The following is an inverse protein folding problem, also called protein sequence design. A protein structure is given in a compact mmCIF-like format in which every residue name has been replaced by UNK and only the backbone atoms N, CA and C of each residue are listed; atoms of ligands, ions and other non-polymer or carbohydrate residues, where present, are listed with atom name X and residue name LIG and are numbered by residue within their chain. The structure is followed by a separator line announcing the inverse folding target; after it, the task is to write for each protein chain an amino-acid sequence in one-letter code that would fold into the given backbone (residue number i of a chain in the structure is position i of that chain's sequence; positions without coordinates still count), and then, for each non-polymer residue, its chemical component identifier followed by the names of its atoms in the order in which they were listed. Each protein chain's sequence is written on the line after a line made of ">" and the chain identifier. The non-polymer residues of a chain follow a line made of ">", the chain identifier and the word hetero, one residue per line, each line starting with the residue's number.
data_IF_039625590996
#
_entry.id   IF_039625590996
#
_cell.length_a   1.000
_cell.length_b   1.000
_cell.length_c   1.000
_cell.angle_alpha   90.00
_cell.angle_beta   90.00
_cell.angle_gamma   90.00
#
_symmetry.space_group_name_H-M   'P 1'
#
loop_
_entity.id
_entity.type
_entity.pdbx_description
1 polymer ?
#
# COMPACT_ATOMS: atom_id res chain seq x y z
N UNK A 1 -4.33 -1.44 -15.13
CA UNK A 1 -5.30 -1.04 -13.92
C UNK A 1 -4.96 -1.78 -12.23
N UNK A 2 -4.92 -0.95 -11.60
CA UNK A 2 -4.28 -1.28 -9.88
C UNK A 2 -4.21 -2.82 -10.09
N UNK A 3 -3.34 -3.61 -9.50
CA UNK A 3 -3.07 -4.92 -9.10
C UNK A 3 -3.50 -5.33 -8.42
N UNK A 4 -4.09 -4.52 -7.12
CA UNK A 4 -4.69 -4.60 -5.64
C UNK A 4 -3.92 -6.28 -5.24
N UNK A 5 -2.78 -5.66 -4.91
CA UNK A 5 -1.66 -6.64 -3.97
C UNK A 5 -2.17 -7.14 -2.60
N UNK A 6 -2.06 -8.36 -2.54
CA UNK A 6 -3.12 -9.41 -2.11
C UNK A 6 -2.59 -9.32 -0.44
N UNK A 7 -1.78 -9.05 0.13
CA UNK A 7 -0.75 -8.69 1.37
C UNK A 7 -0.45 -7.86 1.84
N UNK A 8 -0.16 -7.44 3.30
CA UNK A 8 1.06 -6.44 3.29
C UNK A 8 1.69 -6.69 2.99
N UNK A 9 3.44 -6.07 2.45
CA UNK A 9 4.45 -6.46 2.64
C UNK A 9 5.20 -6.40 3.57
N UNK A 10 4.86 -5.82 4.94
CA UNK A 10 5.74 -6.39 6.10
C UNK A 10 5.36 -7.71 6.83
N UNK A 11 4.18 -7.52 7.27
CA UNK A 11 3.44 -8.57 8.50
C UNK A 11 2.88 -9.79 7.44
N UNK A 12 2.75 -9.83 6.15
CA UNK A 12 2.14 -10.79 5.55
C UNK A 12 0.88 -11.07 5.53
N UNK A 13 0.45 -9.97 6.37
CA UNK A 13 -1.35 -9.78 6.36
C UNK A 13 -2.34 -9.86 5.35
N UNK A 14 -3.22 -11.04 5.20
CA UNK A 14 -3.92 -11.07 3.78
C UNK A 14 -5.03 -9.37 3.73
N UNK A 15 -4.65 -8.97 2.62
CA UNK A 15 -5.90 -7.85 2.38
C UNK A 15 -6.02 -7.63 0.69
N UNK A 16 -7.22 -8.65 0.75
CA UNK A 16 -8.11 -8.91 -0.28
C UNK A 16 -8.45 -7.40 -0.82
N UNK A 17 -9.36 -7.63 -1.70
CA UNK A 17 -9.58 -6.51 -2.98
C UNK A 17 -10.89 -5.47 -2.14
N UNK A 18 -11.54 -6.13 -1.76
CA UNK A 18 -12.54 -5.45 -0.34
C UNK A 18 -12.22 -4.77 1.01
N UNK A 19 -10.94 -5.08 0.67
CA UNK A 19 -10.09 -4.82 2.44
C UNK A 19 -10.10 -3.57 2.60
N UNK A 20 -10.83 -2.80 3.47
CA UNK A 20 -10.55 -1.48 4.34
C UNK A 20 -9.42 -1.09 5.12
N UNK A 21 -8.78 -2.06 5.58
CA UNK A 21 -7.15 -2.12 6.09
C UNK A 21 -6.01 -1.76 5.03
N UNK A 22 -6.00 -2.08 3.76
CA UNK A 22 -4.98 -2.00 2.84
C UNK A 22 -4.69 -0.21 2.76
N UNK A 23 -3.44 -0.19 3.03
CA UNK A 23 -2.91 1.12 2.58
C UNK A 23 -1.81 1.18 1.68
N UNK A 24 -2.30 2.26 0.43
CA UNK A 24 -1.10 2.18 -1.08
C UNK A 24 -0.56 3.21 -1.21
N UNK A 25 0.55 3.55 -1.74
CA UNK A 25 0.88 4.31 -2.59
C UNK A 25 1.00 4.47 -3.84
N UNK A 26 1.58 5.33 -4.73
CA UNK A 26 1.72 5.51 -6.27
C UNK A 26 2.50 4.55 -6.57
N UNK A 27 3.42 3.87 -6.99
CA UNK A 27 3.75 2.38 -6.94
C UNK A 27 2.98 1.50 -6.38
N UNK A 28 2.48 1.21 -6.29
CA UNK A 28 1.73 0.29 -5.48
C UNK A 28 2.06 -0.56 -4.40
N UNK A 29 2.87 -0.15 -4.04
CA UNK A 29 3.16 -0.74 -2.10
C UNK A 29 2.44 -0.74 -1.03
N UNK A 30 1.71 -1.61 -1.10
CA UNK A 30 0.85 -2.28 -0.04
C UNK A 30 0.53 -2.73 1.51
N UNK A 31 0.55 -2.07 2.63
CA UNK A 31 0.54 -2.19 3.73
C UNK A 31 -0.63 -2.24 4.48
N UNK A 32 -0.98 -3.04 5.63
CA UNK A 32 -2.01 -2.51 6.54
C UNK A 32 -2.00 -1.72 6.94
N UNK A 33 -2.92 -1.02 7.95
CA UNK A 33 -3.49 0.53 8.13
C UNK A 33 -2.03 0.41 9.52
N UNK A 34 -2.18 -0.86 10.19
CA UNK A 34 -1.11 -1.26 11.28
C UNK A 34 0.00 -0.62 11.21
N UNK A 35 0.31 -1.61 10.39
CA UNK A 35 2.12 -1.38 9.81
C UNK A 35 2.15 0.02 9.95
N UNK A 36 1.46 0.79 9.10
CA UNK A 36 1.75 2.49 8.48
C UNK A 36 1.55 3.14 9.66
N UNK A 37 0.64 2.63 10.60
CA UNK A 37 0.74 3.59 12.03
C UNK A 37 1.58 3.44 12.94
N UNK A 38 2.00 1.78 13.08
CA UNK A 38 2.80 1.42 14.48
C UNK A 38 4.57 1.19 13.86
N UNK A 39 4.44 1.03 12.61
CA UNK A 39 5.99 0.27 11.90
C UNK A 39 6.54 2.07 11.38
N UNK A 40 5.60 2.29 10.37
CA UNK A 40 6.01 3.48 9.40
C UNK A 40 6.11 4.91 10.51
N UNK A 41 5.08 4.81 11.10
CA UNK A 41 4.37 5.94 11.79
C UNK A 41 4.70 7.51 11.15
N UNK A 42 4.89 7.84 9.86
CA UNK A 42 5.38 8.38 9.12
C UNK A 42 4.54 9.29 7.77
N UNK A 43 4.04 8.47 7.59
CA UNK A 43 2.88 8.10 6.55
C UNK A 43 4.47 8.84 5.07
N UNK A 44 5.66 7.81 5.23
CA UNK A 44 6.61 7.51 4.61
C UNK A 44 6.84 5.77 4.45
N UNK A 45 6.68 5.89 2.41
CA UNK A 45 6.57 4.46 1.77
C UNK A 45 8.30 4.15 2.40
N UNK A 46 8.12 2.89 2.91
CA UNK A 46 9.68 2.35 3.11
C UNK A 46 10.77 2.12 1.77
N UNK A 47 9.90 1.86 0.91
CA UNK A 47 10.09 1.55 -1.04
C UNK A 47 10.29 2.46 -1.85
N UNK A 48 9.58 3.81 -1.60
CA UNK A 48 9.78 4.35 -2.61
C UNK A 48 9.52 6.21 -1.58
N UNK A 49 9.54 6.45 -0.52
CA UNK A 49 9.29 7.53 0.04
C UNK A 49 8.20 8.29 0.15
N UNK A 50 7.37 7.80 -1.21
CA UNK A 50 5.97 8.88 -1.37
C UNK A 50 4.70 8.52 0.35
N UNK A 51 3.77 8.86 -0.07
CA UNK A 51 2.87 8.90 0.87
C UNK A 51 1.77 7.53 1.04
N UNK A 52 1.23 7.46 2.13
CA UNK A 52 -0.11 5.79 2.12
C UNK A 52 -1.99 7.03 2.34
N UNK A 53 -2.47 6.26 1.36
CA UNK A 53 -3.61 6.34 1.07
C UNK A 53 -4.87 5.24 1.72
N UNK A 54 -6.05 5.29 1.82
CA UNK A 54 -6.55 4.04 1.59
C UNK A 54 -6.59 3.53 0.17
N UNK A 55 -6.39 2.04 -0.04
CA UNK A 55 -6.42 1.87 -1.00
C UNK A 55 -7.88 1.58 -1.26
N UNK A 56 -8.17 2.24 -2.73
CA UNK A 56 -9.85 2.12 -3.32
C UNK A 56 -10.29 0.49 -4.06
N UNK A 57 -11.54 0.35 -3.67
CA UNK A 57 -11.66 -0.48 -3.44
C UNK A 57 -12.61 -0.85 -5.20
N UNK A 58 -11.95 -2.04 -5.77
CA UNK A 58 -12.78 -2.55 -7.04
C UNK A 58 -13.78 -2.82 -6.22
N UNK A 59 -14.76 -2.62 -7.70
CA UNK A 59 -16.32 -2.79 -7.42
C UNK A 59 -16.46 -4.25 -7.58
N UNK A 60 -17.65 -5.66 -6.92
CA UNK A 60 -17.49 -6.76 -7.07
C UNK A 60 -18.56 -7.34 -8.19
N UNK A 61 -19.24 -5.96 -8.75
CA UNK A 61 -20.10 -5.98 -9.39
C UNK A 61 -19.91 -5.09 -10.69
N UNK A 62 -20.42 -5.37 -11.99
CA UNK A 62 -20.65 -4.52 -12.74
C UNK A 62 -21.62 -3.48 -13.03
N UNK A 63 -20.73 -2.03 -12.67
CA UNK A 63 -22.21 -0.84 -12.31
C UNK A 63 -21.97 -0.41 -13.61
N UNK A 64 -20.80 -0.21 -14.21
CA UNK A 64 -20.59 0.53 -15.28
C UNK A 64 -19.45 0.34 -16.03
N UNK A 65 -19.37 0.00 -17.31
CA UNK A 65 -17.86 -0.01 -18.48
C UNK A 65 -17.41 -1.19 -18.16
N UNK A 66 -17.99 -2.53 -17.54
CA UNK A 66 -17.16 -3.97 -17.11
C UNK A 66 -16.06 -3.53 -16.10
N UNK A 67 -16.07 -2.25 -15.10
CA UNK A 67 -14.82 -1.86 -14.53
C UNK A 67 -15.14 -2.59 -13.04
N UNK A 68 -14.83 -3.95 -13.15
CA UNK A 68 -15.12 -4.62 -11.83
C UNK A 68 -14.43 -6.34 -11.61
N UNK A 69 -14.37 -6.39 -10.35
CA UNK A 69 -13.03 -7.88 -9.96
C UNK A 69 -13.55 -9.17 -11.13
N UNK A 70 -14.32 -9.07 -11.71
CA UNK A 70 -14.14 -10.52 -12.33
C UNK A 70 -13.89 -9.83 -13.88
N UNK A 71 -13.87 -9.04 -14.17
CA UNK A 71 -13.28 -8.55 -15.75
C UNK A 71 -11.51 -8.16 -15.39
N UNK A 72 -11.67 -7.90 -14.46
CA UNK A 72 -9.97 -6.94 -13.98
C UNK A 72 -9.90 -7.63 -12.50
N UNK A 73 -9.51 -8.99 -12.26
CA UNK A 73 -8.73 -9.55 -10.84
C UNK A 73 -7.64 -9.02 -10.46
N UNK A 74 -7.72 -8.90 -8.84
CA UNK A 74 -6.76 -8.53 -8.63
C UNK A 74 -5.99 -9.59 -8.58
N UNK A 75 -4.62 -9.34 -8.56
CA UNK A 75 -3.36 -10.14 -8.56
C UNK A 75 -3.21 -11.20 -7.33
N UNK A 76 -2.66 -12.90 -7.72
CA UNK A 76 -2.63 -13.50 -6.38
C UNK A 76 -1.49 -13.52 -5.91
N UNK A 77 -0.53 -13.10 -6.35
CA UNK A 77 1.20 -12.92 -6.16
C UNK A 77 1.35 -11.96 -4.92
N UNK A 78 1.73 -12.67 -3.86
CA UNK A 78 2.00 -12.12 -2.65
C UNK A 78 3.50 -11.34 -3.09
N UNK A 79 3.63 -10.20 -2.47
CA UNK A 79 5.10 -9.49 -2.44
C UNK A 79 5.40 -9.47 -0.74
N UNK A 80 5.69 -10.59 -0.26
CA UNK A 80 6.71 -10.36 1.15
C UNK A 80 8.08 -9.74 0.88
N UNK A 81 7.73 -8.36 1.50
CA UNK A 81 9.22 -6.92 1.70
C UNK A 81 9.02 -6.81 3.20
N UNK A 82 9.27 -7.44 4.31
CA UNK A 82 9.97 -6.91 5.61
C UNK A 82 10.34 -5.37 5.61
N UNK A 83 9.91 -4.63 6.01
CA UNK A 83 10.80 -3.14 6.14
C UNK A 83 12.01 -3.58 7.19
N UNK A 84 13.17 -3.22 6.32
CA UNK A 84 14.76 -3.09 6.84
C UNK A 84 14.40 -1.71 7.73
N UNK A 85 14.25 -1.60 9.44
CA UNK A 85 13.88 -0.20 9.93
C UNK A 85 15.44 0.24 10.24
N UNK A 86 16.37 -0.18 9.71
CA UNK A 86 17.54 1.04 9.88
C UNK A 86 17.55 1.65 8.71
N UNK A 87 17.44 1.33 7.70
CA UNK A 87 17.29 1.35 5.99
C UNK A 87 15.85 2.61 6.64
N UNK A 88 15.00 2.45 6.77
CA UNK A 88 13.80 3.08 6.66
C UNK A 88 14.35 4.30 7.82
N UNK A 89 14.74 4.30 8.73
CA UNK A 89 15.35 5.33 9.91
C UNK A 89 16.33 6.16 9.11
N UNK A 90 16.74 5.74 8.26
CA UNK A 90 17.93 6.99 7.37
C UNK A 90 16.95 7.64 6.52
N UNK A 91 16.22 6.92 5.67
CA UNK A 91 15.34 7.45 4.81
C UNK A 91 14.38 8.58 5.45
N UNK A 92 13.92 8.30 6.54
CA UNK A 92 12.88 8.88 7.72
C UNK A 92 14.15 10.75 8.17
N UNK A 93 14.81 9.67 8.69
CA UNK A 93 15.95 10.91 9.05
C UNK A 93 15.96 12.07 7.49
N UNK A 94 16.37 11.36 6.23
CA UNK A 94 16.44 12.02 4.80
C UNK A 94 15.53 13.21 4.77
N UNK A 95 14.44 12.97 4.70
CA UNK A 95 13.21 13.36 3.80
C UNK A 95 11.97 13.43 4.83
N UNK A 96 12.14 13.22 5.99
CA UNK A 96 10.73 13.23 7.27
C UNK A 96 10.15 14.44 6.98
N UNK A 97 11.22 15.59 7.30
CA UNK A 97 11.17 17.06 7.67
C UNK A 97 10.13 17.77 6.23
N UNK A 98 10.36 17.10 5.01
CA UNK A 98 9.78 17.66 3.45
C UNK A 98 8.09 17.51 3.76
N UNK A 99 7.57 18.48 3.21
CA UNK A 99 6.07 18.13 2.68
C UNK A 99 6.19 17.26 1.84
N UNK A 100 4.79 16.58 1.90
CA UNK A 100 4.62 15.37 0.68
C UNK A 100 4.35 15.89 -0.40
N UNK A 101 4.50 17.31 -1.09
CA UNK A 101 4.73 17.76 -2.18
C UNK A 101 6.18 18.27 -2.60
N UNK A 102 6.80 18.11 -1.81
CA UNK A 102 8.40 17.91 -1.84
C UNK A 102 9.34 16.79 -1.78
N UNK A 103 8.57 15.24 -1.66
CA UNK A 103 9.06 14.10 -1.28
C UNK A 103 9.26 13.14 -2.53
#
# INVERSE_FOLDING_TARGET
>A
MLELRPTCEHCNKALPPDSLDARICTYECTFCATCVESILGKNICPNCGGGFVLRPIRPSKNWRDNNYLSNDPAIAKVKYRPVDLEAYAKLVAAIGSLAPEKR
#
